data_IF_569397465455
#
_entry.id   IF_569397465455
#
_cell.length_a   1.000
_cell.length_b   1.000
_cell.length_c   1.000
_cell.angle_alpha   90.00
_cell.angle_beta   90.00
_cell.angle_gamma   90.00
#
_symmetry.space_group_name_H-M   'P 1'
#
loop_
_entity.id
_entity.type
_entity.pdbx_description
1 polymer ?
#
# COMPACT_ATOMS: atom_id res chain seq x y z
N UNK A 1 -19.96 12.19 1.88
CA UNK A 1 -18.76 12.20 1.21
C UNK A 1 -17.35 11.49 0.43
N UNK A 2 -16.65 11.32 -0.35
CA UNK A 2 -15.78 10.60 -0.96
C UNK A 2 -14.87 10.01 0.14
N UNK A 3 -14.37 10.96 0.58
CA UNK A 3 -13.07 10.96 1.82
C UNK A 3 -13.60 9.97 2.81
N UNK A 4 -14.68 9.85 3.42
CA UNK A 4 -15.61 8.86 4.03
C UNK A 4 -15.42 7.68 3.66
N UNK A 5 -15.97 7.81 2.39
CA UNK A 5 -15.57 6.03 1.91
C UNK A 5 -14.82 5.40 1.91
N UNK A 6 -13.38 6.22 1.32
CA UNK A 6 -12.15 5.98 1.49
C UNK A 6 -11.45 5.63 3.21
N UNK A 7 -12.33 6.52 4.03
CA UNK A 7 -11.31 6.35 4.84
C UNK A 7 -11.96 4.66 5.69
N UNK A 8 -12.65 4.80 5.67
CA UNK A 8 -13.00 3.17 6.32
C UNK A 8 -12.40 2.63 5.43
N UNK A 9 -12.63 2.26 4.27
CA UNK A 9 -11.76 1.13 3.65
C UNK A 9 -10.62 1.33 3.60
N UNK A 10 -9.88 2.20 3.92
CA UNK A 10 -8.06 2.01 4.47
C UNK A 10 -8.11 1.41 5.97
N UNK A 11 -9.20 1.87 6.44
CA UNK A 11 -8.89 1.36 7.81
C UNK A 11 -8.88 -0.55 7.67
N UNK A 12 -9.73 -0.74 6.98
CA UNK A 12 -9.35 -2.13 7.15
C UNK A 12 -8.44 -3.09 6.43
N UNK A 13 -7.52 -2.65 5.80
CA UNK A 13 -6.39 -2.85 5.01
C UNK A 13 -5.70 -4.04 6.16
N UNK A 14 -5.47 -5.49 5.64
CA UNK A 14 -4.79 -5.98 6.40
C UNK A 14 -3.28 -5.42 7.38
N UNK A 15 -2.37 -4.76 6.71
CA UNK A 15 -1.10 -3.94 7.45
C UNK A 15 -1.75 -3.24 8.72
N UNK A 16 -2.95 -2.53 8.37
CA UNK A 16 -3.38 -1.96 9.78
C UNK A 16 -3.86 -2.80 10.95
N UNK A 17 -4.34 -3.96 10.80
CA UNK A 17 -5.36 -4.78 11.73
C UNK A 17 -4.11 -5.02 12.94
N UNK A 18 -3.04 -4.48 13.03
CA UNK A 18 -1.72 -5.07 13.74
C UNK A 18 -1.59 -3.37 14.43
N UNK A 19 -2.49 -2.26 14.34
CA UNK A 19 -2.52 -1.39 15.22
C UNK A 19 -3.63 -1.18 15.91
N UNK A 20 -3.56 -0.04 16.61
CA UNK A 20 -4.85 0.43 17.68
C UNK A 20 -6.08 1.12 16.57
N UNK A 21 -7.47 0.51 16.99
CA UNK A 21 -8.41 1.25 16.02
C UNK A 21 -7.87 2.99 15.99
N UNK A 22 -7.57 3.68 16.86
CA UNK A 22 -7.65 5.23 16.60
C UNK A 22 -6.26 5.68 16.12
N UNK A 23 -5.33 5.05 15.96
CA UNK A 23 -4.42 4.77 14.58
C UNK A 23 -4.87 4.51 13.49
N UNK A 24 -5.28 3.52 13.26
CA UNK A 24 -6.02 2.75 11.90
C UNK A 24 -6.46 4.27 11.48
N UNK A 25 -7.45 4.46 11.94
CA UNK A 25 -8.36 6.15 11.63
C UNK A 25 -7.38 7.22 10.94
N UNK A 26 -6.06 7.87 12.19
CA UNK A 26 -5.53 8.60 11.74
C UNK A 26 -5.01 8.78 10.25
N UNK A 27 -4.38 7.14 10.15
CA UNK A 27 -3.50 6.99 8.98
C UNK A 27 -4.37 6.95 7.95
N UNK A 28 -5.68 6.46 8.14
CA UNK A 28 -6.38 6.61 6.61
C UNK A 28 -6.53 7.79 6.01
N UNK A 29 -6.59 8.76 7.39
CA UNK A 29 -6.86 10.56 6.91
C UNK A 29 -6.06 10.99 6.47
N UNK A 30 -4.71 10.85 6.99
CA UNK A 30 -3.53 11.19 6.19
C UNK A 30 -3.27 10.51 5.04
N UNK A 31 -3.54 9.04 4.80
CA UNK A 31 -3.21 8.64 3.52
C UNK A 31 -4.47 9.38 2.22
N UNK A 32 -5.94 9.77 2.57
CA UNK A 32 -6.50 10.48 2.02
C UNK A 32 -5.67 11.55 1.62
N UNK A 33 -5.45 12.21 2.01
CA UNK A 33 -4.86 13.92 2.38
C UNK A 33 -3.79 13.55 1.35
N UNK A 34 -2.71 12.45 1.34
CA UNK A 34 -1.46 12.52 0.46
C UNK A 34 -1.61 11.36 -0.90
N UNK A 35 -2.81 11.28 -1.15
CA UNK A 35 -3.23 10.37 -2.35
C UNK A 35 -4.05 11.04 -3.29
N UNK A 36 -3.77 10.23 -4.49
CA UNK A 36 -4.68 10.88 -5.64
C UNK A 36 -5.38 9.33 -6.24
N UNK A 37 -6.44 9.46 -6.66
CA UNK A 37 -7.60 8.19 -7.16
C UNK A 37 -6.82 8.32 -8.55
N UNK A 38 -6.75 6.85 -8.85
CA UNK A 38 -6.52 6.36 -9.67
C UNK A 38 -7.76 4.98 -10.38
N UNK A 39 -8.30 5.28 -11.39
CA UNK A 39 -9.47 4.09 -11.75
C UNK A 39 -8.48 2.86 -13.35
N UNK A 40 -8.55 1.68 -12.94
CA UNK A 40 -8.14 0.87 -13.63
C UNK A 40 -8.83 -0.41 -14.31
N UNK A 41 -8.88 -0.37 -15.69
CA UNK A 41 -9.89 -1.60 -16.46
C UNK A 41 -9.01 -2.85 -15.95
N UNK A 42 -9.66 -4.54 -15.94
CA UNK A 42 -9.32 -5.31 -16.09
C UNK A 42 -7.84 -5.38 -17.33
N UNK A 43 -6.95 -6.03 -16.68
CA UNK A 43 -5.47 -5.95 -17.75
C UNK A 43 -4.97 -4.67 -17.49
N UNK A 44 -5.10 -3.74 -16.82
CA UNK A 44 -4.32 -2.55 -16.25
C UNK A 44 -3.14 -2.85 -15.45
N UNK A 45 -1.99 -1.91 -15.86
CA UNK A 45 -0.95 -2.12 -15.23
C UNK A 45 -0.55 -1.03 -13.96
N UNK A 46 -0.40 -1.60 -12.87
CA UNK A 46 -0.33 -0.86 -11.68
C UNK A 46 1.54 -1.05 -11.50
N UNK A 47 2.19 -1.41 -11.66
CA UNK A 47 3.57 -1.92 -11.54
C UNK A 47 4.18 -2.87 -12.42
N UNK A 48 5.31 -2.42 -12.81
CA UNK A 48 5.94 -3.25 -13.98
C UNK A 48 7.25 -4.11 -13.07
N UNK A 49 7.53 -5.22 -12.80
CA UNK A 49 8.80 -5.82 -12.29
C UNK A 49 9.78 -5.04 -13.48
N UNK A 50 10.95 -4.86 -12.39
CA UNK A 50 11.93 -4.27 -13.15
C UNK A 50 12.39 -2.85 -13.68
N UNK A 51 10.95 -2.13 -13.83
CA UNK A 51 10.93 -0.63 -13.59
C UNK A 51 11.48 -0.58 -12.71
N UNK A 52 11.92 1.44 -12.69
CA UNK A 52 12.52 2.14 -11.39
C UNK A 52 11.55 2.66 -10.76
N UNK A 53 11.66 1.91 -9.31
CA UNK A 53 10.92 2.78 -8.37
C UNK A 53 10.89 4.43 -7.99
N UNK A 54 9.72 4.50 -7.93
CA UNK A 54 9.53 6.05 -7.94
C UNK A 54 9.47 6.45 -6.96
N UNK A 55 9.48 5.76 -5.71
CA UNK A 55 9.27 5.38 -4.37
C UNK A 55 7.55 5.97 -3.69
N UNK A 56 6.64 5.27 -4.92
CA UNK A 56 5.35 5.40 -4.39
C UNK A 56 4.49 4.28 -3.77
N UNK A 57 3.47 4.03 -3.31
CA UNK A 57 2.52 3.10 -2.86
C UNK A 57 1.10 3.09 -3.38
N UNK A 58 0.65 1.94 -3.60
CA UNK A 58 -1.24 2.48 -4.18
C UNK A 58 -1.72 1.63 -2.73
N UNK A 59 -2.79 2.13 -2.82
CA UNK A 59 -3.95 1.78 -1.99
C UNK A 59 -5.20 1.11 -2.56
N UNK A 60 -5.62 -0.34 -2.98
CA UNK A 60 -6.94 -1.29 -3.52
C UNK A 60 -8.11 -0.86 -2.73
N UNK A 61 -8.74 0.03 -2.78
CA UNK A 61 -10.20 0.28 -2.03
C UNK A 61 -11.17 -0.56 -3.02
N UNK A 62 -11.27 -0.61 -4.04
CA UNK A 62 -12.24 -1.24 -4.76
C UNK A 62 -11.10 -2.53 -5.96
N UNK A 63 -12.16 -3.51 -6.39
CA UNK A 63 -11.30 -4.31 -6.85
C UNK A 63 -10.09 -5.79 -6.98
N UNK A 64 -9.86 -6.05 -7.80
CA UNK A 64 -8.85 -7.12 -7.61
C UNK A 64 -7.24 -7.33 -8.45
N UNK A 65 -6.63 -7.23 -7.79
CA UNK A 65 -4.84 -7.55 -8.59
C UNK A 65 -4.56 -9.26 -8.45
N UNK A 66 -3.42 -9.08 -9.36
CA UNK A 66 -2.70 -10.11 -9.51
C UNK A 66 -1.19 -9.49 -8.94
N UNK A 67 -0.62 -9.93 -8.46
CA UNK A 67 0.64 -9.74 -8.11
C UNK A 67 2.06 -10.86 -8.73
N UNK A 68 2.66 -10.66 -9.86
CA UNK A 68 3.77 -11.85 -10.01
C UNK A 68 5.10 -10.83 -10.37
N UNK A 69 5.52 -12.11 -9.40
CA UNK A 69 7.32 -11.52 -9.29
C UNK A 69 8.27 -12.61 -9.83
N UNK A 70 8.82 -14.02 -9.13
CA UNK A 70 9.36 -14.66 -10.43
C UNK A 70 8.52 -15.57 -10.91
N UNK A 71 9.00 -16.31 -11.78
CA UNK A 71 8.11 -17.01 -13.00
C UNK A 71 7.42 -18.28 -12.03
N UNK A 72 6.11 -18.02 -12.27
CA UNK A 72 5.26 -19.42 -11.35
C UNK A 72 4.90 -18.45 -10.00
N UNK A 73 5.38 -17.41 -9.39
CA UNK A 73 5.28 -17.16 -8.08
C UNK A 73 3.91 -15.74 -8.53
N UNK A 74 3.32 -16.42 -8.24
CA UNK A 74 2.19 -15.43 -8.25
C UNK A 74 0.70 -15.38 -6.72
N UNK A 75 0.52 -14.91 -7.05
CA UNK A 75 -0.83 -14.24 -5.69
C UNK A 75 -1.68 -13.04 -5.96
N UNK A 76 -2.77 -13.34 -5.27
CA UNK A 76 -4.21 -12.21 -5.74
C UNK A 76 -4.50 -11.35 -4.33
N UNK A 77 -4.96 -10.20 -4.88
CA UNK A 77 -4.63 -9.09 -3.75
C UNK A 77 -6.31 -8.43 -3.71
N UNK A 78 -7.19 -8.68 -2.83
CA UNK A 78 -8.44 -8.11 -2.81
C UNK A 78 -8.73 -6.81 -2.08
N UNK A 79 -9.52 -6.03 -2.38
CA UNK A 79 -9.77 -4.87 -1.73
C UNK A 79 -10.30 -5.07 -0.59
N UNK A 80 -10.11 -4.26 0.69
CA UNK A 80 -9.02 -2.68 0.68
C UNK A 80 -8.14 -3.50 1.13
N UNK A 81 -6.83 -3.12 -0.14
CA UNK A 81 -5.46 -4.08 0.31
C UNK A 81 -4.48 -2.45 0.07
N UNK A 82 -3.11 -2.91 0.08
CA UNK A 82 -1.91 -1.74 -0.27
C UNK A 82 -0.88 -2.60 -1.11
N UNK A 83 -0.38 -2.35 -2.15
CA UNK A 83 0.74 -2.70 -3.02
C UNK A 83 1.46 -1.26 -3.04
N UNK A 84 3.00 -1.90 -3.27
CA UNK A 84 4.41 -0.96 -3.48
C UNK A 84 5.10 -1.04 -2.01
N UNK A 85 4.24 -1.75 -1.12
CA UNK A 85 4.86 -1.80 0.52
C UNK A 85 6.08 -2.32 0.38
N UNK A 86 6.72 -3.13 -0.65
CA UNK A 86 7.58 -3.53 -0.83
C UNK A 86 8.91 -2.75 -0.81
N UNK A 87 8.67 -1.33 -1.08
CA UNK A 87 9.58 0.09 -1.20
C UNK A 87 10.15 -0.07 0.06
N UNK A 88 9.81 -0.95 1.09
CA UNK A 88 10.26 -1.12 2.39
C UNK A 88 11.58 -1.77 2.94
N UNK A 89 11.42 -2.70 1.72
CA UNK A 89 12.93 -3.46 1.64
C UNK A 89 13.90 -3.28 0.29
N UNK A 90 12.92 -2.67 -0.59
CA UNK A 90 13.70 -2.53 -2.06
C UNK A 90 14.87 -1.05 -2.01
N UNK A 91 16.50 -2.64 -1.56
CA UNK A 91 17.20 -1.11 -1.92
C UNK A 91 17.74 -0.85 -2.87
N UNK A 92 17.32 -0.94 -4.17
CA UNK A 92 17.73 -1.36 -5.67
C UNK A 92 17.15 -0.13 -6.30
N UNK A 93 15.59 0.12 -6.17
CA UNK A 93 15.01 0.96 -6.89
C UNK A 93 14.25 0.48 -7.47
N UNK A 94 14.24 -1.09 -8.18
CA UNK A 94 13.79 -1.49 -8.59
C UNK A 94 11.95 -2.36 -8.17
N UNK A 95 11.16 -2.00 -9.23
CA UNK A 95 9.94 -2.68 -8.36
C UNK A 95 10.42 -4.50 -8.62
N UNK A 96 9.74 -4.91 -7.42
CA UNK A 96 9.88 -6.39 -7.22
C UNK A 96 9.32 -7.09 -8.15
N UNK A 97 8.14 -6.99 -8.26
CA UNK A 97 7.00 -7.51 -9.14
C UNK A 97 6.14 -6.71 -10.31
N UNK A 98 5.26 -7.35 -10.85
CA UNK A 98 4.47 -7.05 -12.09
C UNK A 98 2.84 -6.95 -11.69
N UNK A 99 2.06 -6.24 -11.05
CA UNK A 99 0.72 -6.30 -10.16
C UNK A 99 0.30 -5.04 -11.49
N UNK A 100 -1.29 -6.25 -11.63
CA UNK A 100 -1.83 -5.96 -13.00
C UNK A 100 -3.51 -6.48 -12.11
N UNK A 101 -4.54 -5.47 -12.91
CA UNK A 101 -5.61 -5.79 -12.44
C UNK A 101 -6.91 -6.84 -12.60
N UNK A 102 -7.24 -7.55 -12.43
CA UNK A 102 -8.29 -8.60 -12.47
C UNK A 102 -9.47 -8.59 -12.15
N UNK A 103 -10.28 -7.85 -11.26
CA UNK A 103 -11.02 -7.01 -11.77
C UNK A 103 -11.22 -5.40 -11.37
N UNK A 104 -11.78 -4.80 -11.87
CA UNK A 104 -12.06 -3.15 -12.51
C UNK A 104 -11.54 -2.54 -11.06
N UNK A 105 -10.51 -1.74 -10.82
CA UNK A 105 -9.87 -1.40 -9.77
C UNK A 105 -9.89 0.02 -9.29
N UNK A 106 -10.66 0.81 -7.86
CA UNK A 106 -9.95 2.10 -7.82
C UNK A 106 -9.31 1.93 -6.87
N UNK A 107 -7.71 2.55 -7.24
CA UNK A 107 -6.69 2.76 -6.77
C UNK A 107 -6.52 4.26 -6.01
N UNK A 108 -5.80 4.16 -5.04
CA UNK A 108 -5.20 5.62 -4.56
C UNK A 108 -3.62 5.50 -4.43
N UNK A 109 -2.85 5.83 -4.97
CA UNK A 109 -1.55 6.74 -5.40
C UNK A 109 -0.99 7.49 -4.40
N UNK A 110 0.05 7.34 -3.97
CA UNK A 110 0.52 8.18 -2.82
C UNK A 110 2.29 8.21 -2.76
N UNK A 111 2.99 9.08 -2.39
CA UNK A 111 4.30 8.90 -2.44
C UNK A 111 4.57 8.44 -1.06
N UNK A 112 5.86 7.14 -0.61
CA UNK A 112 5.90 7.25 0.61
C UNK A 112 6.59 8.61 1.09
N UNK A 113 7.16 9.13 0.69
CA UNK A 113 8.12 10.58 0.94
C UNK A 113 7.26 11.32 1.67
N UNK A 114 5.72 11.69 1.00
CA UNK A 114 4.78 12.39 1.58
C UNK A 114 4.24 11.89 2.80
N UNK A 115 3.85 10.26 2.51
CA UNK A 115 3.59 9.88 3.72
C UNK A 115 3.84 9.64 4.99
N UNK A 116 5.69 9.52 4.96
CA UNK A 116 6.24 9.70 6.19
C UNK A 116 6.53 10.91 6.72
N UNK A 117 6.28 11.95 5.98
CA UNK A 117 6.55 13.41 6.25
C UNK A 117 4.98 13.90 7.25
N UNK A 118 4.14 13.11 6.60
CA UNK A 118 2.63 13.60 7.04
C UNK A 118 2.51 12.84 8.32
N UNK A 119 3.48 11.39 8.44
CA UNK A 119 3.48 10.91 9.83
C UNK A 119 4.30 11.92 10.94
N UNK A 120 5.11 12.72 10.47
CA UNK A 120 5.88 13.28 11.15
C UNK A 120 5.66 14.74 12.16
N UNK A 121 4.87 15.42 10.50
CA UNK A 121 4.35 16.96 11.25
C UNK A 121 2.84 16.31 12.07
N UNK A 122 1.80 15.19 12.18
CA UNK A 122 0.82 15.36 12.63
C UNK A 122 0.94 15.29 13.76
N UNK A 123 0.27 16.36 14.68
CA UNK A 123 0.19 16.87 16.08
C UNK A 123 -0.03 15.90 16.83
N UNK A 124 -0.83 14.66 16.48
CA UNK A 124 -1.65 13.90 17.86
C UNK A 124 -0.89 12.85 17.68
N UNK A 125 0.11 12.10 16.73
CA UNK A 125 0.52 10.93 16.45
C UNK A 125 1.75 11.17 17.42
N UNK A 126 2.24 10.15 17.96
CA UNK A 126 3.61 9.99 18.84
C UNK A 126 4.50 9.64 17.76
N UNK A 127 5.63 9.75 18.36
CA UNK A 127 7.36 8.95 18.26
C UNK A 127 6.75 7.46 18.49
N UNK A 128 6.68 7.00 19.09
CA UNK A 128 6.23 5.55 19.28
C UNK A 128 5.05 4.74 18.57
N UNK A 129 4.22 5.42 18.11
CA UNK A 129 3.32 5.26 16.99
C UNK A 129 3.82 5.40 15.77
N UNK A 130 4.61 6.26 15.57
CA UNK A 130 5.16 6.35 14.01
C UNK A 130 5.80 5.17 14.03
N UNK A 131 6.82 4.89 15.36
CA UNK A 131 7.96 3.68 15.09
C UNK A 131 6.74 2.17 15.08
N UNK A 132 5.55 2.60 15.55
CA UNK A 132 4.65 1.30 15.54
C UNK A 132 3.87 0.53 13.83
N UNK A 133 4.25 1.93 13.29
CA UNK A 133 3.66 1.94 11.78
C UNK A 133 4.69 1.47 10.70
N UNK A 134 5.88 2.14 11.07
CA UNK A 134 6.82 1.71 10.51
C UNK A 134 7.52 0.39 10.74
N UNK A 135 7.31 -0.44 11.67
CA UNK A 135 7.60 -2.12 11.90
C UNK A 135 6.39 -2.65 11.51
N UNK A 136 5.14 -2.58 11.27
CA UNK A 136 4.11 -3.13 10.73
C UNK A 136 3.90 -2.89 9.36
N UNK A 137 4.70 -1.80 8.78
CA UNK A 137 4.75 -2.03 7.02
C UNK A 137 5.77 -3.06 7.00
N UNK A 138 6.43 -2.81 7.90
CA UNK A 138 8.36 -3.81 7.29
C UNK A 138 7.66 -5.44 7.78
N UNK A 139 6.89 -5.88 8.41
CA UNK A 139 6.38 -6.94 8.94
C UNK A 139 5.82 -7.70 7.39
N UNK A 140 4.63 -6.70 6.99
CA UNK A 140 4.00 -6.85 5.70
C UNK A 140 4.77 -7.06 4.66
N UNK A 141 5.46 -6.52 4.57
CA UNK A 141 6.69 -6.25 3.26
C UNK A 141 7.23 -7.61 3.18
N UNK A 142 7.92 -7.91 4.41
CA UNK A 142 9.02 -9.11 4.76
C UNK A 142 7.62 -10.54 3.93
N UNK A 143 6.44 -10.45 4.54
CA UNK A 143 5.73 -11.63 4.31
C UNK A 143 5.22 -11.87 3.00
N UNK A 144 5.16 -10.74 2.52
CA UNK A 144 4.86 -10.59 1.08
C UNK A 144 5.73 -11.28 0.29
N UNK A 145 7.55 -10.39 0.23
CA UNK A 145 8.40 -11.05 0.27
C UNK A 145 8.76 -12.50 -0.33
N UNK A 146 8.41 -12.98 0.98
CA UNK A 146 8.83 -14.59 0.81
C UNK A 146 7.70 -15.43 0.18
N UNK A 147 6.76 -14.60 0.41
CA UNK A 147 5.29 -15.58 -0.66
C UNK A 147 6.15 -15.65 -2.52
N UNK A 148 6.66 -14.37 -2.99
CA UNK A 148 7.35 -13.83 -4.19
C UNK A 148 8.41 -14.68 -4.53
N UNK A 149 9.07 -15.59 -3.48
CA UNK A 149 10.42 -15.64 -3.48
C UNK A 149 10.78 -17.13 -2.99
N UNK A 150 10.16 -17.55 -2.34
CA UNK A 150 9.97 -18.66 -1.57
C UNK A 150 9.00 -19.80 -2.31
#
# INVERSE_FOLDING_TARGET
>A
MAVDRFRDRISEIPVFQMLSPGLRLRLSDILVGVSSERNLEVGGVVYEKGMEDENTGAILIEGALEVRGDPGQTFQVSAPNIVGEMQQLNEFGQRTATVSVTEEAVLLDFSWHDFVRALKEHAVITESERAQVKEAFKAYAGDRLKELTD
#
